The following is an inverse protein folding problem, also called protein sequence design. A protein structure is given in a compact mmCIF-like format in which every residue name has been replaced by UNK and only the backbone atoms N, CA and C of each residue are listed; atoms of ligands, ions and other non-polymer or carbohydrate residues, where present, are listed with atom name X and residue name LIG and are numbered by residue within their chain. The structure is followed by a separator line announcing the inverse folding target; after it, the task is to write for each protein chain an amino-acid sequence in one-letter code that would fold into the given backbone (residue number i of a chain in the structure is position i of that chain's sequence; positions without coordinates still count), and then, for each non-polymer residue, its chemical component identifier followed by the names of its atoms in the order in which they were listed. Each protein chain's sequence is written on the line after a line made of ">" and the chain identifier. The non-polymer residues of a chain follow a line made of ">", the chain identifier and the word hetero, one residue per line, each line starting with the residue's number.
data_IF_304693856188
#
_entry.id   IF_304693856188
#
_cell.length_a   1.000
_cell.length_b   1.000
_cell.length_c   1.000
_cell.angle_alpha   90.00
_cell.angle_beta   90.00
_cell.angle_gamma   90.00
#
_symmetry.space_group_name_H-M   'P 1'
#
loop_
_entity.id
_entity.type
_entity.pdbx_description
1 polymer ?
#
# COMPACT_ATOMS: atom_id res chain seq x y z
N UNK A 1 39.82 -74.09 -48.85
CA UNK A 1 38.61 -74.76 -49.26
C UNK A 1 37.37 -74.73 -48.04
N UNK A 2 35.84 -74.41 -48.94
CA UNK A 2 35.16 -73.50 -48.66
C UNK A 2 34.48 -74.28 -46.98
N UNK A 3 33.82 -74.04 -46.17
CA UNK A 3 32.46 -74.14 -46.04
C UNK A 3 31.89 -73.55 -44.33
N UNK A 4 31.15 -72.34 -44.81
CA UNK A 4 29.64 -72.41 -44.29
C UNK A 4 29.51 -72.33 -42.78
N UNK A 5 28.93 -70.76 -42.31
CA UNK A 5 28.02 -70.78 -41.26
C UNK A 5 27.11 -71.57 -41.55
N UNK A 6 25.71 -71.50 -39.76
CA UNK A 6 25.14 -70.53 -39.69
C UNK A 6 24.41 -70.49 -38.14
N UNK A 7 23.83 -69.40 -37.67
CA UNK A 7 22.57 -69.18 -36.65
C UNK A 7 22.79 -69.52 -35.18
N UNK A 8 22.73 -67.83 -34.12
CA UNK A 8 21.65 -67.06 -34.49
C UNK A 8 21.15 -67.42 -33.04
N UNK A 9 20.82 -66.68 -32.01
CA UNK A 9 20.40 -66.59 -30.54
C UNK A 9 20.67 -67.20 -29.00
N UNK A 10 20.38 -66.38 -28.17
CA UNK A 10 20.30 -65.44 -27.70
C UNK A 10 20.03 -65.77 -25.77
N UNK A 11 20.41 -64.84 -25.13
CA UNK A 11 20.26 -64.65 -23.63
C UNK A 11 20.76 -65.70 -22.43
N UNK A 12 21.49 -64.97 -21.06
CA UNK A 12 21.05 -64.93 -20.18
C UNK A 12 22.53 -64.05 -19.28
N UNK A 13 22.65 -63.09 -19.15
CA UNK A 13 22.75 -62.69 -17.58
C UNK A 13 22.13 -62.28 -16.87
N UNK A 14 22.48 -63.86 -16.00
CA UNK A 14 21.62 -63.66 -14.76
C UNK A 14 22.20 -63.06 -13.22
N UNK A 15 22.06 -62.32 -12.82
CA UNK A 15 22.07 -61.92 -11.50
C UNK A 15 23.33 -61.80 -10.73
N UNK A 16 23.72 -60.52 -9.96
CA UNK A 16 23.83 -60.57 -8.70
C UNK A 16 24.50 -58.80 -8.43
N UNK A 17 23.38 -57.74 -7.71
CA UNK A 17 22.79 -57.92 -6.52
C UNK A 17 23.77 -56.45 -5.61
N UNK A 18 23.60 -55.89 -5.30
CA UNK A 18 23.56 -54.87 -4.30
C UNK A 18 24.94 -53.80 -4.19
N UNK A 19 24.89 -52.62 -4.94
CA UNK A 19 26.09 -51.06 -4.37
C UNK A 19 24.97 -50.49 -4.70
N UNK A 20 24.33 -49.79 -3.43
CA UNK A 20 23.89 -48.53 -2.41
C UNK A 20 23.22 -47.56 -3.52
N UNK A 21 22.13 -47.93 -3.41
CA UNK A 21 20.37 -46.96 -3.53
C UNK A 21 20.94 -45.89 -2.21
N UNK A 22 21.66 -45.15 -1.89
CA UNK A 22 21.93 -44.11 -1.53
C UNK A 22 20.15 -43.19 -2.08
N UNK A 23 19.44 -43.42 -0.44
CA UNK A 23 18.10 -42.49 -1.16
C UNK A 23 18.22 -40.74 -0.78
N UNK A 24 18.87 -40.70 -2.11
CA UNK A 24 19.34 -39.05 -2.33
C UNK A 24 17.83 -38.69 -2.68
N UNK A 25 17.12 -38.80 -2.17
CA UNK A 25 15.62 -38.42 -2.31
C UNK A 25 16.17 -36.79 -2.33
N UNK A 26 15.34 -36.59 -4.04
CA UNK A 26 15.22 -34.88 -3.99
C UNK A 26 15.26 -34.01 -3.44
N UNK A 27 15.13 -32.71 -3.14
CA UNK A 27 14.62 -32.12 -2.01
C UNK A 27 13.60 -31.61 -2.34
N UNK A 28 12.22 -32.14 -1.63
CA UNK A 28 10.98 -31.63 -1.88
C UNK A 28 10.26 -30.39 -1.14
N UNK A 29 9.65 -30.14 -1.66
CA UNK A 29 8.90 -28.56 -0.65
C UNK A 29 8.89 -28.95 0.49
N UNK A 30 8.63 -30.06 0.99
CA UNK A 30 8.92 -30.27 2.47
C UNK A 30 10.11 -30.08 3.31
N UNK A 31 11.29 -30.26 2.44
CA UNK A 31 12.49 -30.00 2.78
C UNK A 31 12.85 -28.35 3.08
N UNK A 32 12.21 -27.42 2.21
CA UNK A 32 12.45 -25.92 2.29
C UNK A 32 11.82 -25.32 3.84
N UNK A 33 10.91 -25.99 4.94
CA UNK A 33 10.22 -26.01 5.71
C UNK A 33 11.46 -25.90 7.06
N UNK A 34 12.88 -26.18 7.25
CA UNK A 34 13.47 -26.09 7.83
C UNK A 34 15.13 -25.69 7.46
N UNK A 35 14.78 -24.81 6.33
CA UNK A 35 16.04 -24.14 6.29
C UNK A 35 15.76 -22.56 6.25
N UNK A 36 17.16 -22.27 7.50
CA UNK A 36 16.64 -21.13 7.95
C UNK A 36 17.17 -19.94 6.69
N UNK A 37 16.00 -19.35 6.93
CA UNK A 37 16.07 -17.85 5.53
C UNK A 37 16.57 -17.07 5.85
N UNK A 38 17.99 -16.82 5.42
CA UNK A 38 18.81 -15.77 5.30
C UNK A 38 17.83 -14.75 4.98
N UNK A 39 17.60 -13.77 5.46
CA UNK A 39 17.33 -12.73 4.93
C UNK A 39 18.16 -11.36 4.76
N UNK A 40 19.22 -11.84 4.18
CA UNK A 40 20.07 -10.77 4.33
C UNK A 40 19.22 -9.09 3.36
N UNK A 41 18.96 -8.62 4.25
CA UNK A 41 18.21 -6.57 4.42
C UNK A 41 19.04 -6.52 3.18
N UNK A 42 19.14 -6.78 1.85
CA UNK A 42 19.75 -6.11 0.77
C UNK A 42 19.08 -4.41 1.01
N UNK A 43 19.99 -3.29 1.02
CA UNK A 43 19.35 -1.95 0.78
C UNK A 43 18.74 -2.38 -0.54
N UNK A 44 17.73 -2.02 -0.58
CA UNK A 44 17.13 -1.85 -2.16
C UNK A 44 16.87 -0.23 -2.45
N UNK A 45 17.93 0.61 -2.38
CA UNK A 45 17.99 1.43 -2.73
C UNK A 45 16.88 2.11 -4.45
N UNK A 46 15.96 1.56 -4.13
CA UNK A 46 14.65 2.01 -4.90
C UNK A 46 14.54 3.02 -4.87
N UNK A 47 15.02 4.48 -5.84
CA UNK A 47 14.41 5.77 -5.73
C UNK A 47 13.27 5.63 -6.15
N UNK A 48 12.19 6.59 -5.58
CA UNK A 48 10.81 6.86 -5.86
C UNK A 48 10.89 6.99 -7.64
N UNK A 49 11.51 7.39 -8.08
CA UNK A 49 11.47 7.05 -9.43
C UNK A 49 11.82 5.24 -9.99
N UNK A 50 12.29 5.01 -9.90
CA UNK A 50 12.22 3.75 -10.20
C UNK A 50 11.19 2.75 -9.48
N UNK A 51 10.65 3.15 -8.41
CA UNK A 51 9.11 2.55 -7.66
C UNK A 51 8.36 3.32 -8.87
N UNK A 52 7.68 4.28 -9.34
CA UNK A 52 7.21 4.86 -9.84
C UNK A 52 6.93 3.93 -11.21
N UNK A 53 8.51 4.35 -11.92
CA UNK A 53 8.45 3.28 -12.99
C UNK A 53 7.76 2.09 -13.27
N UNK A 54 8.32 1.39 -12.55
CA UNK A 54 7.89 -0.26 -11.73
C UNK A 54 6.36 0.11 -11.87
N UNK A 55 5.23 0.70 -11.29
CA UNK A 55 4.27 0.32 -11.08
C UNK A 55 3.29 0.87 -12.56
N UNK A 56 3.85 2.25 -12.73
CA UNK A 56 3.36 2.28 -14.18
C UNK A 56 3.72 1.51 -15.34
N UNK A 57 5.00 0.60 -15.55
CA UNK A 57 4.75 -0.54 -16.38
C UNK A 57 3.41 -1.45 -15.91
N UNK A 58 3.56 -1.80 -14.92
CA UNK A 58 2.77 -3.23 -14.04
C UNK A 58 1.60 -2.59 -14.38
N UNK A 59 0.97 -0.88 -14.90
CA UNK A 59 -0.38 -0.81 -14.60
C UNK A 59 -0.86 -0.66 -16.14
N UNK A 60 -0.11 -1.19 -17.04
CA UNK A 60 0.03 -0.93 -18.92
C UNK A 60 -0.39 -2.42 -18.95
N UNK A 61 -0.34 -3.73 -18.16
CA UNK A 61 -0.64 -4.94 -18.21
C UNK A 61 -2.19 -5.36 -18.42
N UNK A 62 -2.44 -6.36 -18.43
CA UNK A 62 -3.78 -6.18 -18.48
C UNK A 62 -4.21 -7.34 -17.38
N UNK A 63 -3.25 -7.22 -15.88
CA UNK A 63 -3.45 -7.99 -14.89
C UNK A 63 -4.88 -7.35 -13.82
N UNK A 64 -5.51 -8.51 -13.69
CA UNK A 64 -6.89 -7.88 -13.23
C UNK A 64 -6.89 -8.34 -11.36
N UNK A 65 -5.70 -8.60 -10.99
CA UNK A 65 -5.20 -9.00 -9.96
C UNK A 65 -5.46 -7.58 -8.48
N UNK A 66 -5.90 -8.60 -7.71
CA UNK A 66 -5.67 -7.34 -6.32
C UNK A 66 -4.28 -6.71 -6.26
N UNK A 67 -3.43 -7.01 -7.19
CA UNK A 67 -2.19 -6.16 -6.81
C UNK A 67 -2.68 -5.19 -7.91
N UNK A 68 -3.53 -5.38 -8.32
CA UNK A 68 -3.28 -3.65 -9.41
C UNK A 68 -4.30 -2.44 -8.74
N UNK A 69 -5.42 -2.62 -7.67
CA UNK A 69 -6.01 -1.37 -6.85
C UNK A 69 -4.53 -1.28 -6.27
N UNK A 70 -3.84 -2.35 -5.82
CA UNK A 70 -2.58 -2.04 -4.53
C UNK A 70 -1.24 -1.31 -5.51
N UNK A 71 -1.07 -1.03 -6.34
CA UNK A 71 -0.12 -0.35 -7.20
C UNK A 71 -0.50 0.69 -7.99
N UNK A 72 -1.99 0.77 -8.15
CA UNK A 72 -2.45 2.04 -8.26
C UNK A 72 -2.63 3.46 -6.91
N UNK A 73 -2.85 2.39 -5.78
CA UNK A 73 -2.60 3.57 -4.34
C UNK A 73 -1.18 4.17 -4.19
N UNK A 74 -0.42 2.91 -4.85
CA UNK A 74 1.23 3.01 -4.10
C UNK A 74 1.52 4.04 -4.98
N UNK A 75 1.38 3.97 -6.32
CA UNK A 75 1.67 4.92 -7.32
C UNK A 75 1.70 6.55 -6.85
N UNK A 76 -0.18 6.23 -6.42
CA UNK A 76 -0.44 8.08 -5.93
C UNK A 76 -0.27 8.47 -4.70
N UNK A 77 0.09 7.78 -3.68
CA UNK A 77 0.90 7.45 -2.22
C UNK A 77 2.36 8.86 -3.27
N UNK A 78 2.97 7.88 -3.66
CA UNK A 78 4.54 7.97 -4.28
C UNK A 78 4.91 9.09 -4.82
N UNK A 79 3.31 9.94 -5.55
CA UNK A 79 3.28 11.11 -5.94
C UNK A 79 2.70 11.97 -4.90
N UNK A 80 1.97 11.64 -4.03
CA UNK A 80 1.92 12.57 -3.15
C UNK A 80 3.45 12.65 -1.51
N UNK A 81 3.69 11.66 -1.48
CA UNK A 81 4.77 11.62 -0.57
C UNK A 81 6.06 12.19 -1.48
N UNK A 82 6.42 12.25 -2.53
CA UNK A 82 7.35 13.52 -3.10
C UNK A 82 6.99 14.89 -2.42
N UNK A 83 6.17 15.47 -1.58
CA UNK A 83 5.51 16.50 -0.70
C UNK A 83 6.13 16.44 0.91
N UNK A 84 6.41 15.79 1.52
CA UNK A 84 7.32 15.11 2.51
C UNK A 84 8.62 15.98 3.05
N UNK A 85 9.69 15.99 1.43
CA UNK A 85 10.42 17.11 1.19
C UNK A 85 10.31 18.37 0.93
N UNK A 86 8.68 19.02 0.83
CA UNK A 86 8.45 20.14 0.59
C UNK A 86 8.26 20.89 1.38
N UNK A 87 7.68 20.37 2.93
CA UNK A 87 7.04 21.01 4.35
C UNK A 87 8.19 21.48 5.04
N UNK A 88 9.23 20.74 4.96
CA UNK A 88 10.21 20.97 6.00
C UNK A 88 11.03 22.23 4.94
N UNK A 89 10.95 22.52 3.42
CA UNK A 89 11.73 23.38 2.50
C UNK A 89 10.75 24.74 2.67
N UNK A 90 11.02 25.70 2.29
CA UNK A 90 10.54 27.34 2.17
C UNK A 90 10.41 27.26 0.39
N UNK A 91 9.57 26.26 -0.13
CA UNK A 91 9.28 26.32 -1.27
C UNK A 91 8.71 27.31 -1.97
N UNK A 92 9.06 27.91 -2.58
CA UNK A 92 8.01 29.23 -3.40
C UNK A 92 8.07 29.13 -5.04
N UNK A 93 7.39 29.76 -5.39
CA UNK A 93 7.29 29.62 -7.43
C UNK A 93 6.87 28.08 -8.26
N UNK A 94 7.53 27.61 -9.10
CA UNK A 94 7.03 26.89 -10.01
C UNK A 94 7.59 25.35 -8.87
N UNK A 95 7.84 25.04 -7.98
CA UNK A 95 7.97 23.83 -7.40
C UNK A 95 6.56 23.75 -6.49
N UNK A 96 6.08 24.62 -5.66
CA UNK A 96 4.80 24.68 -5.38
C UNK A 96 4.00 23.91 -6.06
N UNK A 97 3.61 25.23 -7.44
CA UNK A 97 2.62 24.46 -8.61
C UNK A 97 2.69 22.90 -8.91
N UNK A 98 3.84 22.61 -9.39
CA UNK A 98 4.10 21.11 -9.61
C UNK A 98 3.80 20.32 -8.41
N UNK A 99 3.81 20.15 -7.54
CA UNK A 99 3.32 19.46 -6.04
C UNK A 99 1.95 19.78 -6.06
N UNK A 100 1.26 20.45 -6.10
CA UNK A 100 -0.27 20.92 -6.49
C UNK A 100 -0.35 20.14 -7.67
N UNK A 101 0.07 20.32 -8.80
CA UNK A 101 -0.79 18.95 -9.74
C UNK A 101 -0.56 17.98 -9.62
N UNK A 102 0.61 17.29 -9.12
CA UNK A 102 0.96 16.11 -8.74
C UNK A 102 -0.14 15.30 -7.49
N UNK A 103 -0.86 16.41 -7.12
CA UNK A 103 -1.53 15.41 -5.65
C UNK A 103 -2.69 15.54 -6.51
N UNK A 104 -3.09 16.54 -7.73
CA UNK A 104 -4.40 16.31 -8.64
C UNK A 104 -4.44 14.83 -9.15
N UNK A 105 -3.45 14.81 -9.52
CA UNK A 105 -3.10 13.20 -10.38
C UNK A 105 -3.17 12.27 -9.40
N UNK A 106 -2.73 12.11 -8.10
CA UNK A 106 -2.88 11.50 -6.95
C UNK A 106 -4.60 11.80 -6.92
N UNK A 107 -5.33 12.45 -6.95
CA UNK A 107 -6.37 12.46 -6.47
C UNK A 107 -7.58 11.62 -8.09
N UNK A 108 -6.75 11.73 -9.13
CA UNK A 108 -7.29 11.21 -9.89
C UNK A 108 -7.38 9.56 -9.57
N UNK A 109 -6.33 9.31 -9.63
CA UNK A 109 -6.07 7.76 -9.25
C UNK A 109 -6.65 7.12 -8.22
N UNK A 110 -6.94 7.53 -6.66
CA UNK A 110 -7.51 7.37 -5.40
C UNK A 110 -9.20 7.30 -5.53
N UNK A 111 -9.35 8.23 -5.93
CA UNK A 111 -10.89 8.02 -6.81
C UNK A 111 -11.15 7.06 -7.61
N UNK A 112 -10.15 6.51 -8.95
CA UNK A 112 -10.63 5.56 -9.76
C UNK A 112 -10.44 4.23 -8.71
N UNK A 113 -9.70 4.23 -8.06
CA UNK A 113 -9.86 2.56 -6.99
C UNK A 113 -10.69 2.87 -6.24
N UNK A 114 -11.30 4.06 -5.52
CA UNK A 114 -12.63 3.93 -4.85
C UNK A 114 -13.57 3.53 -5.80
N UNK A 115 -13.48 4.05 -7.16
CA UNK A 115 -14.95 3.37 -7.98
C UNK A 115 -14.75 1.93 -8.63
N UNK A 116 -13.66 2.01 -8.86
CA UNK A 116 -13.57 0.24 -9.51
C UNK A 116 -13.03 -0.90 -8.32
N UNK A 117 -13.14 -0.39 -7.55
CA UNK A 117 -12.44 -1.46 -6.42
C UNK A 117 -13.65 -0.82 -5.09
N UNK A 118 -14.70 -0.43 -5.08
CA UNK A 118 -15.51 -0.14 -4.09
C UNK A 118 -15.53 -0.83 -2.95
N UNK A 119 -15.25 -2.28 -2.70
CA UNK A 119 -15.55 -3.04 -1.94
C UNK A 119 -14.46 -3.89 -0.76
N UNK A 120 -13.39 -2.78 -1.14
CA UNK A 120 -12.39 -3.43 -0.76
C UNK A 120 -12.32 -2.80 0.90
N UNK A 121 -11.48 -3.94 1.66
CA UNK A 121 -11.39 -3.66 3.35
C UNK A 121 -10.24 -2.77 3.55
N UNK A 122 -9.46 -2.77 2.61
CA UNK A 122 -8.06 -1.65 2.63
C UNK A 122 -8.27 -0.20 2.12
N UNK A 123 -9.98 0.46 2.19
CA UNK A 123 -10.09 1.99 0.88
C UNK A 123 -9.99 2.35 2.52
N UNK A 124 -10.02 2.04 3.48
CA UNK A 124 -9.49 3.04 4.60
C UNK A 124 -8.32 4.26 4.52
N UNK A 125 -7.16 3.55 3.93
CA UNK A 125 -6.08 4.23 3.67
C UNK A 125 -5.91 5.29 2.45
N UNK A 126 -7.25 4.54 1.35
CA UNK A 126 -7.29 5.57 0.48
C UNK A 126 -7.99 6.60 0.23
N UNK A 127 -9.08 6.41 1.37
CA UNK A 127 -9.79 7.65 1.80
C UNK A 127 -9.10 8.45 2.23
N UNK A 128 -8.44 8.14 3.58
CA UNK A 128 -7.60 8.90 4.42
C UNK A 128 -6.33 9.90 3.91
N UNK A 129 -5.74 8.85 2.85
CA UNK A 129 -5.18 9.66 1.44
C UNK A 129 -5.54 10.40 0.59
N UNK A 130 -6.52 10.02 0.02
CA UNK A 130 -7.57 10.76 -0.98
C UNK A 130 -8.00 12.48 -0.19
N UNK A 131 -8.05 11.92 1.27
CA UNK A 131 -8.40 13.61 2.22
C UNK A 131 -7.32 14.15 1.98
N UNK A 132 -5.93 14.01 2.65
CA UNK A 132 -5.05 14.72 2.66
C UNK A 132 -4.89 15.28 1.16
N UNK A 133 -4.84 14.46 -0.31
CA UNK A 133 -4.44 15.41 -1.34
C UNK A 133 -5.78 16.62 -1.65
N UNK A 134 -6.75 16.39 -1.15
CA UNK A 134 -7.71 17.35 -0.98
C UNK A 134 -7.77 18.64 0.10
N UNK A 135 -7.12 18.57 1.22
CA UNK A 135 -6.66 19.52 1.94
C UNK A 135 -5.14 20.15 1.01
N UNK A 136 -4.41 19.14 0.77
CA UNK A 136 -3.19 19.96 -0.15
C UNK A 136 -3.56 20.82 -1.55
N UNK A 137 -4.10 20.39 -2.18
CA UNK A 137 -4.88 21.32 -3.28
C UNK A 137 -6.05 21.90 -2.92
N UNK A 138 -6.64 22.50 -1.56
CA UNK A 138 -7.03 23.64 -1.43
C UNK A 138 -8.58 23.20 -1.49
N UNK A 139 -8.76 21.97 -1.79
CA UNK A 139 -10.62 21.90 -1.77
C UNK A 139 -11.05 20.99 -0.04
N UNK A 140 -10.89 21.90 0.72
CA UNK A 140 -11.38 21.44 2.50
C UNK A 140 -12.88 20.94 1.90
N UNK A 141 -13.81 21.36 1.42
CA UNK A 141 -15.19 20.58 1.72
C UNK A 141 -14.94 18.92 1.09
N UNK A 142 -14.19 19.01 -0.01
CA UNK A 142 -14.25 17.72 -0.50
C UNK A 142 -12.87 16.64 0.66
N UNK A 143 -12.71 17.21 1.36
CA UNK A 143 -11.81 16.56 2.59
C UNK A 143 -12.68 16.05 3.46
N UNK A 144 -13.45 17.41 4.04
CA UNK A 144 -14.65 17.11 4.96
C UNK A 144 -15.26 15.77 4.16
N UNK A 145 -16.15 15.62 3.26
CA UNK A 145 -16.89 14.86 3.00
C UNK A 145 -15.98 13.51 2.95
N UNK A 146 -14.94 13.31 2.73
CA UNK A 146 -14.32 11.89 2.49
C UNK A 146 -13.57 11.35 3.53
N UNK A 147 -13.16 12.11 4.78
CA UNK A 147 -13.10 11.80 6.07
C UNK A 147 -14.08 11.40 6.52
N UNK A 148 -15.52 12.03 6.70
CA UNK A 148 -16.65 11.14 7.00
C UNK A 148 -17.36 10.12 6.41
N UNK A 149 -16.78 10.01 5.07
CA UNK A 149 -16.89 8.13 4.30
C UNK A 149 -16.48 7.68 5.06
N UNK A 150 -14.91 7.78 5.80
CA UNK A 150 -13.80 6.74 6.15
C UNK A 150 -14.29 6.47 7.52
N UNK A 151 -14.59 7.71 8.15
CA UNK A 151 -15.17 7.01 9.54
C UNK A 151 -16.75 5.73 9.18
N UNK A 152 -17.61 6.54 8.74
CA UNK A 152 -18.85 6.06 8.49
C UNK A 152 -18.58 4.09 7.90
N UNK A 153 -17.38 4.28 6.90
CA UNK A 153 -17.41 2.75 6.34
C UNK A 153 -16.38 1.89 7.22
N UNK A 154 -15.10 2.80 7.77
CA UNK A 154 -14.09 1.60 8.59
C UNK A 154 -13.98 2.81 9.89
N UNK A 155 -15.00 2.24 10.56
CA UNK A 155 -14.92 2.98 12.05
C UNK A 155 -13.99 2.50 12.78
N UNK A 156 -13.17 1.41 12.51
CA UNK A 156 -12.26 0.26 13.38
C UNK A 156 -10.66 0.50 12.54
N UNK A 157 -10.94 1.42 11.46
CA UNK A 157 -9.73 2.00 11.38
C UNK A 157 -8.55 2.95 12.05
N UNK A 158 -7.17 2.90 11.81
CA UNK A 158 -6.42 3.49 12.61
C UNK A 158 -6.46 4.84 12.33
N UNK A 159 -6.78 5.53 11.09
CA UNK A 159 -6.83 7.01 10.52
C UNK A 159 -7.97 7.43 11.18
N UNK A 160 -8.72 6.96 12.01
CA UNK A 160 -10.29 7.19 12.50
C UNK A 160 -10.82 8.52 13.45
N UNK A 161 -9.35 8.34 14.25
CA UNK A 161 -8.93 9.61 15.40
C UNK A 161 -8.29 10.69 14.31
N UNK A 162 -7.29 10.55 13.64
CA UNK A 162 -7.02 11.67 13.28
C UNK A 162 -7.87 12.17 12.03
N UNK A 163 -8.77 11.31 11.36
CA UNK A 163 -9.87 11.81 10.63
C UNK A 163 -10.90 13.01 11.76
N UNK A 164 -11.33 12.60 12.78
CA UNK A 164 -12.04 13.56 13.65
C UNK A 164 -11.62 14.61 13.77
N UNK A 165 -9.97 14.94 14.34
CA UNK A 165 -8.92 15.81 14.68
C UNK A 165 -8.85 16.66 13.32
N UNK A 166 -8.53 16.37 11.95
CA UNK A 166 -8.47 17.44 10.90
C UNK A 166 -10.00 17.63 10.37
N UNK A 167 -11.30 16.74 10.46
CA UNK A 167 -12.51 17.49 10.18
C UNK A 167 -13.13 18.46 10.98
N UNK A 168 -12.25 18.44 12.33
CA UNK A 168 -12.31 19.98 13.33
C UNK A 168 -11.60 20.65 12.90
N UNK A 169 -10.34 20.68 12.81
CA UNK A 169 -9.36 21.70 12.00
C UNK A 169 -10.23 22.59 10.86
N UNK A 170 -10.80 21.56 9.88
CA UNK A 170 -10.99 22.41 8.68
C UNK A 170 -12.40 22.96 8.96
N UNK A 171 -13.17 22.50 10.02
CA UNK A 171 -14.84 23.37 10.20
C UNK A 171 -13.92 24.67 11.10
N UNK A 172 -13.44 24.53 12.10
CA UNK A 172 -12.76 25.48 12.97
C UNK A 172 -12.55 26.61 12.03
N UNK A 173 -11.67 26.25 11.08
CA UNK A 173 -11.00 27.23 10.12
C UNK A 173 -12.77 27.77 9.59
N UNK A 174 -13.08 27.20 9.30
CA UNK A 174 -14.46 27.30 8.19
C UNK A 174 -15.90 28.33 9.36
N UNK A 175 -15.22 28.60 10.50
CA UNK A 175 -15.75 28.95 11.77
C UNK A 175 -17.37 27.87 12.05
N UNK A 176 -17.30 27.29 12.00
CA UNK A 176 -18.56 26.26 11.87
C UNK A 176 -17.70 25.72 13.74
N UNK A 177 -17.68 26.46 14.75
CA UNK A 177 -17.60 26.06 15.84
C UNK A 177 -18.10 25.24 16.61
N UNK A 178 -19.32 24.94 16.24
CA UNK A 178 -20.13 23.74 16.69
C UNK A 178 -19.91 22.61 15.80
N UNK A 179 -19.46 22.20 15.15
CA UNK A 179 -19.42 21.23 14.25
C UNK A 179 -17.73 20.96 14.45
N UNK A 180 -17.17 21.73 14.67
CA UNK A 180 -15.86 21.26 15.06
C UNK A 180 -15.67 20.93 16.27
N UNK A 181 -16.38 21.45 17.64
CA UNK A 181 -16.38 20.97 18.49
C UNK A 181 -16.65 19.53 18.81
N UNK A 182 -17.79 19.21 18.01
CA UNK A 182 -18.14 17.70 18.20
C UNK A 182 -17.07 17.00 17.50
N UNK A 183 -16.50 17.44 15.99
CA UNK A 183 -15.36 16.40 15.93
C UNK A 183 -14.17 16.30 16.89
N UNK A 184 -14.24 17.58 17.77
CA UNK A 184 -12.71 17.00 18.40
C UNK A 184 -13.22 16.53 20.26
N UNK A 185 -14.50 16.09 20.79
CA UNK A 185 -15.09 15.61 21.33
C UNK A 185 -15.08 14.05 21.62
N UNK A 186 -15.42 14.01 19.84
CA UNK A 186 -14.97 12.40 19.55
C UNK A 186 -13.41 11.79 19.62
N UNK A 187 -12.48 12.34 19.71
CA UNK A 187 -11.11 12.23 19.59
C UNK A 187 -10.99 12.28 21.41
N UNK A 188 -11.62 13.54 21.77
CA UNK A 188 -11.15 13.72 23.15
C UNK A 188 -12.42 12.36 23.89
N UNK A 189 -12.83 12.14 23.70
CA UNK A 189 -13.41 10.66 24.25
C UNK A 189 -12.46 9.30 24.59
N UNK A 190 -11.62 9.31 23.74
CA UNK A 190 -10.76 8.38 23.18
C UNK A 190 -9.35 8.28 24.61
N UNK A 191 -9.09 9.52 25.42
CA UNK A 191 -8.28 9.93 26.30
C UNK A 191 -7.09 10.12 25.55
N UNK A 192 -5.93 10.02 26.66
CA UNK A 192 -4.71 10.32 26.16
C UNK A 192 -3.81 9.06 25.01
N UNK A 193 -4.44 7.99 25.23
CA UNK A 193 -4.15 7.06 23.68
C UNK A 193 -4.23 7.54 22.70
N UNK A 194 -4.96 8.95 22.35
CA UNK A 194 -4.73 9.15 20.75
C UNK A 194 -3.49 10.33 21.23
N UNK A 195 -2.42 10.70 19.64
CA UNK A 195 -1.84 11.73 20.02
C UNK A 195 -1.98 13.07 19.32
N UNK A 196 -4.01 13.32 19.22
CA UNK A 196 -4.70 14.25 18.98
C UNK A 196 -5.33 14.72 20.04
N UNK A 197 -5.42 14.21 20.98
CA UNK A 197 -5.47 14.51 22.16
C UNK A 197 -5.64 15.80 22.91
N UNK A 198 -4.35 16.21 23.34
CA UNK A 198 -3.92 17.70 23.81
C UNK A 198 -4.64 18.36 23.31
N UNK A 199 -4.23 18.47 21.64
CA UNK A 199 -4.54 19.47 20.80
C UNK A 199 -6.17 19.20 20.51
N UNK A 200 -6.67 18.74 20.48
CA UNK A 200 -8.21 18.64 20.46
C UNK A 200 -8.92 18.78 21.55
N UNK A 201 -8.42 18.73 23.05
CA UNK A 201 -8.67 19.61 23.97
C UNK A 201 -8.92 20.89 24.23
N UNK A 202 -7.25 21.34 23.40
CA UNK A 202 -6.97 23.12 23.63
C UNK A 202 -8.23 23.32 23.06
N UNK A 203 -8.49 22.46 21.49
CA UNK A 203 -9.39 23.16 20.37
C UNK A 203 -10.64 23.62 20.43
N UNK A 204 -11.29 22.37 21.62
CA UNK A 204 -12.25 22.35 21.86
C UNK A 204 -12.88 24.07 23.05
N UNK A 205 -11.91 24.48 23.83
CA UNK A 205 -12.10 25.63 24.69
C UNK A 205 -11.91 27.13 23.60
N UNK A 206 -11.48 26.66 22.35
CA UNK A 206 -11.14 27.65 21.26
C UNK A 206 -12.31 28.28 20.55
N UNK A 207 -13.44 26.68 20.44
CA UNK A 207 -14.58 26.70 19.89
C UNK A 207 -15.86 27.84 20.75
#
# INVERSE_FOLDING_TARGET
>A
MKVSLPLIILFALHSSACTLLSSDKAPTIASLGKRPIKLDDVPIETSHKQATSAYQEFLKTNDASDARPLAMRRLADINLESETVAEDSQLQGDMLQLYKQQAGDSIHIYRDVLERYPDRTDNDSVLYQLARAYEYTGEPLQSLATLAELIRRYPDSQYVLESYFRRGEILFVHKDYQAAEKAYQAVVATGDSSPFYRQSLYKMGWC
#
